data_IF_519496233913
#
_entry.id   IF_519496233913
#
_cell.length_a   1.000
_cell.length_b   1.000
_cell.length_c   1.000
_cell.angle_alpha   90.00
_cell.angle_beta   90.00
_cell.angle_gamma   90.00
#
_symmetry.space_group_name_H-M   'P 1'
#
loop_
_entity.id
_entity.type
_entity.pdbx_description
1 polymer ?
#
# COMPACT_ATOMS: atom_id res chain seq x y z
N UNK A 1 -13.55 13.64 -59.76
CA UNK A 1 -14.52 14.34 -58.63
C UNK A 1 -14.49 12.89 -57.93
N UNK A 2 -13.56 12.64 -56.93
CA UNK A 2 -13.35 11.64 -55.82
C UNK A 2 -13.65 12.88 -54.59
N UNK A 3 -14.34 12.58 -53.79
CA UNK A 3 -14.18 12.98 -52.67
C UNK A 3 -13.60 11.93 -51.42
N UNK A 4 -12.59 12.42 -51.05
CA UNK A 4 -12.04 11.64 -49.53
C UNK A 4 -13.06 11.69 -48.44
N UNK A 5 -14.11 11.31 -48.34
CA UNK A 5 -14.22 10.90 -46.93
C UNK A 5 -13.08 10.98 -45.91
N UNK A 6 -12.72 11.74 -45.07
CA UNK A 6 -11.59 11.66 -43.67
C UNK A 6 -12.74 11.12 -42.52
N UNK A 7 -12.50 9.76 -42.55
CA UNK A 7 -12.96 9.31 -41.39
C UNK A 7 -12.56 9.68 -39.80
N UNK A 8 -12.91 10.48 -39.57
CA UNK A 8 -12.36 10.90 -38.08
C UNK A 8 -13.10 9.80 -37.49
N UNK A 9 -12.34 9.01 -37.40
CA UNK A 9 -12.50 7.83 -35.72
C UNK A 9 -12.13 8.43 -34.96
N UNK A 10 -13.15 9.20 -33.99
CA UNK A 10 -13.13 9.39 -32.58
C UNK A 10 -12.98 8.54 -31.61
N UNK A 11 -11.33 8.29 -31.48
CA UNK A 11 -11.08 6.55 -30.60
C UNK A 11 -11.93 7.27 -29.06
N UNK A 12 -12.85 6.42 -28.56
CA UNK A 12 -13.37 6.78 -27.10
C UNK A 12 -12.43 6.26 -25.87
N UNK A 13 -11.19 7.37 -25.86
CA UNK A 13 -10.50 7.06 -25.15
C UNK A 13 -10.72 7.02 -23.65
N UNK A 14 -11.66 7.78 -22.83
CA UNK A 14 -12.39 7.38 -22.16
C UNK A 14 -13.09 5.74 -21.18
N UNK A 15 -12.98 5.09 -22.78
CA UNK A 15 -14.20 3.49 -22.46
C UNK A 15 -12.70 2.99 -22.59
N UNK A 16 -11.52 3.10 -23.16
CA UNK A 16 -10.10 2.28 -23.29
C UNK A 16 -9.07 2.79 -21.74
N UNK A 17 -8.97 3.86 -21.44
CA UNK A 17 -8.58 4.26 -19.85
C UNK A 17 -9.25 3.42 -18.98
N UNK A 18 -10.68 3.16 -18.76
CA UNK A 18 -11.39 2.51 -17.90
C UNK A 18 -11.08 1.04 -17.94
N UNK A 19 -11.11 0.67 -19.38
CA UNK A 19 -10.75 -0.75 -19.51
C UNK A 19 -9.34 -1.18 -18.38
N UNK A 20 -8.13 -0.22 -19.21
CA UNK A 20 -7.16 -0.18 -18.68
C UNK A 20 -6.94 -0.56 -16.72
N UNK A 21 -7.32 0.32 -16.36
CA UNK A 21 -7.84 1.27 -15.03
C UNK A 21 -8.26 -0.49 -14.67
N UNK A 22 -9.46 -0.95 -14.96
CA UNK A 22 -10.17 -2.59 -14.33
C UNK A 22 -8.82 -3.52 -14.25
N UNK A 23 -8.36 -3.41 -15.93
CA UNK A 23 -7.30 -4.74 -15.70
C UNK A 23 -6.27 -4.33 -14.86
N UNK A 24 -5.46 -3.11 -14.77
CA UNK A 24 -4.77 -2.85 -13.34
C UNK A 24 -5.13 -3.24 -12.13
N UNK A 25 -6.35 -2.96 -11.80
CA UNK A 25 -7.20 -3.71 -10.48
C UNK A 25 -7.31 -5.25 -10.42
N UNK A 26 -7.49 -5.68 -11.43
CA UNK A 26 -7.37 -7.14 -11.37
C UNK A 26 -5.72 -7.72 -11.46
N UNK A 27 -4.73 -7.13 -11.66
CA UNK A 27 -3.64 -7.42 -12.02
C UNK A 27 -3.17 -7.14 -10.31
N UNK A 28 -3.85 -6.17 -9.32
CA UNK A 28 -3.49 -5.87 -8.46
C UNK A 28 -3.98 -6.57 -7.17
N UNK A 29 -5.13 -7.67 -7.48
CA UNK A 29 -5.95 -8.65 -7.13
C UNK A 29 -5.02 -10.06 -7.27
N UNK A 30 -4.63 -10.40 -8.28
CA UNK A 30 -3.67 -11.23 -8.83
C UNK A 30 -2.23 -11.30 -7.57
N UNK A 31 -1.76 -10.22 -8.05
CA UNK A 31 -0.20 -9.75 -7.41
C UNK A 31 -0.22 -9.62 -6.36
N UNK A 32 -1.26 -9.55 -5.42
CA UNK A 32 -1.41 -9.40 -3.94
C UNK A 32 -1.54 -11.19 -3.60
N UNK A 33 -2.07 -12.21 -3.97
CA UNK A 33 -1.87 -13.27 -3.89
C UNK A 33 -1.29 -14.23 -4.24
N UNK A 34 -0.20 -13.44 -5.13
CA UNK A 34 1.35 -13.78 -5.65
C UNK A 34 2.10 -13.63 -4.40
N UNK A 35 2.40 -12.55 -3.78
CA UNK A 35 3.05 -11.73 -2.47
C UNK A 35 2.61 -12.38 -1.45
N UNK A 36 1.54 -13.00 -1.02
CA UNK A 36 0.76 -13.42 -0.30
C UNK A 36 1.66 -14.86 -0.25
N UNK A 37 1.19 -15.71 -1.30
CA UNK A 37 1.83 -17.11 -1.26
C UNK A 37 3.32 -17.01 -1.49
N UNK A 38 4.38 -16.14 -2.04
CA UNK A 38 5.47 -15.65 -1.68
C UNK A 38 5.84 -15.42 0.11
N UNK A 39 5.03 -15.14 0.53
CA UNK A 39 5.27 -14.46 1.73
C UNK A 39 5.48 -15.79 3.06
N UNK A 40 3.95 -16.88 2.68
CA UNK A 40 4.24 -18.03 3.31
C UNK A 40 5.28 -19.22 3.38
N UNK A 41 5.49 -18.68 2.29
CA UNK A 41 6.67 -19.72 1.40
C UNK A 41 7.85 -19.60 2.28
N UNK A 42 8.42 -18.43 2.20
CA UNK A 42 9.60 -17.53 2.62
C UNK A 42 9.44 -17.75 4.30
N UNK A 43 8.68 -17.07 5.03
CA UNK A 43 8.40 -17.25 7.03
C UNK A 43 8.40 -18.43 6.98
N UNK A 44 7.74 -19.92 6.88
CA UNK A 44 7.55 -21.08 6.88
C UNK A 44 9.59 -21.73 6.99
N UNK A 45 10.11 -20.93 6.26
CA UNK A 45 12.16 -20.80 6.03
C UNK A 45 12.66 -20.23 6.81
N UNK A 46 11.79 -18.93 7.72
CA UNK A 46 12.14 -18.55 8.61
C UNK A 46 12.67 -16.82 8.22
N UNK A 47 12.23 -17.11 6.92
CA UNK A 47 13.28 -15.68 5.97
C UNK A 47 11.78 -14.37 5.81
N UNK A 48 12.64 -13.18 5.50
CA UNK A 48 11.68 -12.64 5.02
C UNK A 48 11.27 -12.02 3.44
N UNK A 49 10.39 -11.85 2.78
CA UNK A 49 10.38 -11.88 1.63
C UNK A 49 10.83 -11.32 1.15
N UNK A 50 12.14 -10.49 1.22
CA UNK A 50 13.24 -9.31 0.55
C UNK A 50 14.46 -10.58 0.66
N UNK A 51 14.47 -11.08 1.83
CA UNK A 51 16.02 -12.20 2.04
C UNK A 51 15.89 -13.60 1.66
N UNK A 52 14.90 -14.32 0.92
CA UNK A 52 14.03 -15.12 0.31
C UNK A 52 14.65 -15.67 -1.08
N UNK A 53 14.60 -16.46 -0.96
CA UNK A 53 15.87 -17.13 -2.90
C UNK A 53 14.51 -16.68 -3.76
N UNK A 54 15.31 -16.32 -4.74
CA UNK A 54 14.68 -15.31 -5.58
C UNK A 54 13.62 -16.02 -6.50
N UNK A 55 12.93 -17.42 -6.39
CA UNK A 55 11.87 -18.11 -6.71
C UNK A 55 11.55 -19.35 -6.12
N UNK A 56 12.13 -18.15 -4.63
CA UNK A 56 11.66 -19.30 -3.41
C UNK A 56 9.91 -20.10 -3.23
N UNK A 57 8.75 -19.15 -4.16
CA UNK A 57 7.73 -19.65 -4.46
C UNK A 57 7.31 -19.90 -6.23
N UNK A 58 7.65 -19.75 -6.86
CA UNK A 58 7.69 -19.32 -8.23
C UNK A 58 8.88 -19.37 -8.84
N UNK A 59 9.15 -19.39 -10.50
CA UNK A 59 9.99 -18.65 -11.25
C UNK A 59 9.79 -17.15 -11.27
N UNK A 60 10.68 -16.13 -10.93
CA UNK A 60 10.62 -14.88 -10.74
C UNK A 60 10.09 -14.00 -10.17
N UNK A 61 9.83 -14.78 -8.70
CA UNK A 61 8.77 -14.70 -8.03
C UNK A 61 9.09 -13.30 -6.99
N UNK A 62 10.28 -12.86 -6.99
CA UNK A 62 11.06 -11.38 -6.59
C UNK A 62 10.76 -10.65 -7.22
N UNK A 63 11.41 -11.15 -8.78
CA UNK A 63 10.81 -10.01 -10.01
C UNK A 63 9.26 -9.57 -9.50
N UNK A 64 8.52 -10.63 -9.98
CA UNK A 64 7.33 -10.58 -9.47
C UNK A 64 6.52 -9.27 -8.36
N UNK A 65 7.27 -9.87 -7.17
CA UNK A 65 7.49 -8.78 -5.96
C UNK A 65 7.72 -7.15 -6.71
N UNK A 66 8.61 -7.30 -7.10
CA UNK A 66 8.88 -5.75 -7.47
C UNK A 66 7.90 -5.12 -8.52
N UNK A 67 7.64 -5.78 -9.52
CA UNK A 67 6.48 -5.02 -10.24
C UNK A 67 5.19 -5.21 -9.98
N UNK A 68 4.59 -5.82 -9.23
CA UNK A 68 3.59 -6.07 -8.17
C UNK A 68 3.44 -4.53 -7.32
N UNK A 69 4.88 -4.45 -6.37
CA UNK A 69 5.04 -3.19 -5.61
C UNK A 69 4.56 -2.18 -6.22
N UNK A 70 5.66 -2.19 -7.71
CA UNK A 70 5.99 -0.62 -8.57
C UNK A 70 4.43 -0.29 -8.77
N UNK A 71 3.76 -0.97 -9.19
CA UNK A 71 1.85 -1.33 -9.92
C UNK A 71 1.14 -0.75 -8.93
N UNK A 72 1.34 -1.25 -7.81
CA UNK A 72 0.55 -0.79 -6.18
C UNK A 72 0.80 0.88 -6.08
N UNK A 73 2.17 0.73 -5.72
CA UNK A 73 2.61 2.68 -5.95
C UNK A 73 2.16 3.70 -6.93
N UNK A 74 2.11 3.19 -7.76
CA UNK A 74 1.40 3.84 -9.32
C UNK A 74 -0.04 4.04 -9.08
N UNK A 75 -0.55 2.91 -8.61
CA UNK A 75 -2.13 3.01 -8.63
C UNK A 75 -2.50 3.84 -6.82
N UNK A 76 -1.78 4.03 -5.88
CA UNK A 76 -1.66 4.83 -5.02
C UNK A 76 -1.45 6.09 -5.41
N UNK A 77 -0.59 6.75 -6.17
CA UNK A 77 -0.28 7.74 -6.75
C UNK A 77 -1.47 8.38 -7.56
N UNK A 78 -2.29 7.35 -8.43
CA UNK A 78 -3.48 7.88 -9.27
C UNK A 78 -4.38 8.17 -8.84
N UNK A 79 -4.46 7.61 -7.05
CA UNK A 79 -6.08 8.04 -6.17
C UNK A 79 -5.24 9.07 -5.61
N UNK A 80 -4.37 9.48 -5.60
CA UNK A 80 -4.02 10.61 -4.71
C UNK A 80 -4.33 12.08 -5.67
N UNK A 81 -3.81 11.80 -6.73
CA UNK A 81 -3.92 12.71 -8.30
C UNK A 81 -5.28 12.92 -8.43
N UNK A 82 -6.48 11.87 -8.17
CA UNK A 82 -7.38 11.62 -8.81
C UNK A 82 -8.54 12.68 -7.69
N UNK A 83 -8.20 12.28 -6.60
CA UNK A 83 -9.09 12.68 -5.05
C UNK A 83 -9.31 14.31 -5.20
N UNK A 84 -8.30 15.56 -5.73
CA UNK A 84 -8.71 16.85 -5.89
C UNK A 84 -9.78 16.76 -6.87
N UNK A 85 -9.97 16.02 -7.63
CA UNK A 85 -11.19 16.18 -8.60
C UNK A 85 -12.41 15.86 -8.38
N UNK A 86 -12.35 15.11 -7.09
CA UNK A 86 -13.68 14.79 -6.41
C UNK A 86 -14.74 15.91 -6.02
N UNK A 87 -16.07 15.87 -6.30
CA UNK A 87 -16.77 17.16 -5.86
C UNK A 87 -16.77 17.18 -4.17
N UNK A 88 -16.32 18.13 -3.69
CA UNK A 88 -16.44 18.01 -2.16
C UNK A 88 -15.27 18.24 -1.30
N UNK A 89 -14.23 18.09 -2.34
CA UNK A 89 -12.68 18.07 -1.93
C UNK A 89 -12.36 19.61 -1.53
N UNK A 90 -11.87 19.32 0.03
CA UNK A 90 -11.77 20.08 1.04
C UNK A 90 -10.40 20.89 0.72
N UNK A 91 -9.27 20.71 -0.40
CA UNK A 91 -7.75 20.73 -0.28
C UNK A 91 -6.91 20.43 0.54
N UNK A 92 -5.68 20.26 0.15
CA UNK A 92 -4.92 19.58 0.92
C UNK A 92 -4.62 20.58 2.49
N UNK A 93 -4.63 21.90 1.91
CA UNK A 93 -3.78 22.46 3.57
C UNK A 93 -5.09 22.13 4.21
N UNK A 94 -6.57 22.43 3.93
CA UNK A 94 -7.38 22.59 5.14
C UNK A 94 -7.26 21.14 5.56
N UNK A 95 -7.25 19.58 5.12
CA UNK A 95 -7.08 18.68 4.91
C UNK A 95 -6.56 18.57 6.46
N UNK A 96 -4.72 19.17 5.61
CA UNK A 96 -3.46 18.79 7.07
C UNK A 96 -4.04 20.03 8.28
N UNK A 97 -4.57 20.84 8.02
CA UNK A 97 -4.46 21.67 9.19
C UNK A 97 -5.78 20.95 10.39
N UNK A 98 -6.99 20.44 9.96
CA UNK A 98 -7.43 19.71 10.42
C UNK A 98 -7.27 18.34 11.37
N UNK A 99 -6.27 17.42 10.30
CA UNK A 99 -5.57 16.21 10.68
C UNK A 99 -4.71 16.81 12.32
N UNK A 100 -4.19 18.13 11.98
CA UNK A 100 -3.20 17.99 13.06
C UNK A 100 -3.83 18.15 14.75
N UNK A 101 -5.67 18.29 14.61
CA UNK A 101 -6.26 18.36 15.83
C UNK A 101 -7.16 17.10 15.91
N UNK A 102 -6.42 15.73 15.18
CA UNK A 102 -6.97 14.56 15.54
C UNK A 102 -5.48 13.37 15.91
N UNK A 103 -5.76 13.10 17.19
CA UNK A 103 -4.87 12.40 17.71
C UNK A 103 -4.98 10.72 17.39
N UNK A 104 -5.60 10.70 16.63
CA UNK A 104 -5.55 8.97 16.07
C UNK A 104 -5.05 9.24 14.59
N UNK A 105 -4.62 10.48 14.00
CA UNK A 105 -3.74 10.58 12.97
C UNK A 105 -2.08 10.74 13.41
N UNK A 106 -1.95 11.37 14.65
CA UNK A 106 -0.40 11.59 15.38
C UNK A 106 -0.57 9.97 15.70
N UNK A 107 -1.40 9.23 16.23
CA UNK A 107 -0.77 7.80 16.36
C UNK A 107 -0.32 7.13 14.80
N UNK A 108 -1.01 7.37 14.19
CA UNK A 108 -1.01 6.99 12.36
C UNK A 108 0.42 7.42 12.00
N UNK A 109 0.94 8.39 12.32
CA UNK A 109 2.02 9.23 11.84
C UNK A 109 3.25 8.37 12.81
N UNK A 110 3.14 7.97 13.88
CA UNK A 110 4.19 7.53 14.70
C UNK A 110 4.45 6.43 14.03
N UNK A 111 3.53 5.11 14.19
CA UNK A 111 3.42 4.04 13.75
C UNK A 111 4.05 3.72 11.96
N UNK A 112 3.88 4.97 11.29
CA UNK A 112 4.21 5.18 9.47
C UNK A 112 5.96 5.50 10.16
N UNK A 113 6.36 5.94 11.33
CA UNK A 113 7.60 6.20 11.36
C UNK A 113 8.74 5.05 11.77
N UNK A 114 7.55 4.42 12.95
CA UNK A 114 8.19 2.97 13.12
C UNK A 114 8.40 1.85 12.10
N UNK A 115 7.22 2.07 11.23
CA UNK A 115 7.73 1.10 9.82
C UNK A 115 8.48 1.76 9.19
N UNK A 116 8.75 2.92 8.39
CA UNK A 116 10.13 3.14 7.59
C UNK A 116 11.49 3.35 8.46
N UNK A 117 11.35 3.66 9.91
CA UNK A 117 12.63 3.44 10.23
C UNK A 117 13.14 1.95 10.47
N UNK A 118 12.28 0.85 10.54
CA UNK A 118 12.54 -0.80 10.04
C UNK A 118 13.02 -1.24 8.73
N UNK A 119 12.52 -0.29 7.80
CA UNK A 119 13.00 -0.88 6.56
C UNK A 119 14.26 0.45 6.06
N UNK A 120 14.28 1.35 6.68
CA UNK A 120 15.61 1.94 6.46
C UNK A 120 16.94 1.18 7.16
N UNK A 121 16.51 0.63 8.12
CA UNK A 121 17.78 0.17 8.89
C UNK A 121 17.74 -1.06 8.42
N UNK A 122 16.83 -2.08 8.06
CA UNK A 122 16.91 -3.18 6.94
C UNK A 122 18.18 -2.93 5.72
N UNK A 123 17.60 -1.86 5.00
CA UNK A 123 18.42 -0.80 4.07
C UNK A 123 20.00 -0.82 4.47
N UNK A 124 20.22 -0.24 5.63
CA UNK A 124 21.51 -0.25 5.90
C UNK A 124 22.46 -1.48 6.74
N UNK A 125 21.55 -2.33 6.82
CA UNK A 125 22.48 -3.47 7.68
C UNK A 125 22.71 -4.67 7.01
N UNK A 126 22.33 -4.70 5.81
CA UNK A 126 21.49 -6.24 5.29
C UNK A 126 22.90 -5.74 3.70
N UNK A 127 23.42 -7.07 3.19
CA UNK A 127 24.03 -7.21 1.72
C UNK A 127 23.00 -7.26 0.75
N UNK A 128 23.61 -6.00 -0.17
CA UNK A 128 22.83 -5.63 -0.96
C UNK A 128 22.36 -6.28 -2.45
N UNK A 129 21.02 -6.96 -2.77
CA UNK A 129 21.30 -6.95 -4.19
C UNK A 129 19.98 -5.78 -4.64
N UNK A 130 20.15 -5.36 -6.22
CA UNK A 130 20.26 -4.13 -6.61
C UNK A 130 18.03 -4.23 -6.41
N UNK A 131 17.15 -5.58 -6.62
CA UNK A 131 16.22 -5.67 -5.58
C UNK A 131 15.84 -5.56 -4.69
N UNK A 132 16.33 -5.95 -3.92
CA UNK A 132 16.26 -5.77 -2.02
C UNK A 132 15.87 -4.66 -1.56
N UNK A 133 17.03 -3.69 -2.71
CA UNK A 133 16.86 -2.71 -1.86
C UNK A 133 15.66 -1.76 -2.80
N UNK A 134 15.12 -2.23 -4.37
CA UNK A 134 14.12 -1.51 -4.81
C UNK A 134 12.88 -1.85 -3.77
N UNK A 135 12.91 -3.13 -3.14
CA UNK A 135 11.47 -3.69 -2.66
C UNK A 135 11.74 -2.90 -0.86
N UNK A 136 12.73 -2.53 -1.21
CA UNK A 136 12.87 -2.02 0.32
C UNK A 136 12.30 -0.47 0.67
N UNK A 137 12.63 0.28 -0.73
CA UNK A 137 12.55 1.97 -0.70
C UNK A 137 11.08 2.13 -1.32
N UNK A 138 10.59 0.80 -2.16
CA UNK A 138 9.32 0.72 -2.81
C UNK A 138 8.08 0.44 -1.70
N UNK A 139 8.46 -0.39 -0.16
CA UNK A 139 7.48 -0.54 0.74
C UNK A 139 7.74 0.94 1.57
N UNK A 140 8.53 1.92 1.65
CA UNK A 140 8.47 3.12 2.33
C UNK A 140 7.62 4.21 1.58
N UNK A 141 8.19 3.91 0.60
CA UNK A 141 7.14 5.30 -0.29
C UNK A 141 5.98 4.64 -0.49
N UNK A 142 5.55 3.28 -0.68
CA UNK A 142 4.04 2.94 -1.16
C UNK A 142 3.27 3.07 0.83
N UNK A 143 4.06 2.63 2.03
CA UNK A 143 3.28 3.13 3.07
C UNK A 143 3.20 4.55 3.60
N UNK A 144 4.23 5.67 2.92
CA UNK A 144 4.30 6.90 3.18
C UNK A 144 2.65 7.52 2.42
N UNK A 145 3.08 7.33 1.02
CA UNK A 145 1.84 7.11 0.08
C UNK A 145 0.51 7.00 -0.19
N UNK A 146 0.22 5.77 1.18
CA UNK A 146 -1.14 5.49 1.47
C UNK A 146 -1.57 5.88 2.99
N UNK A 147 -0.56 6.42 3.32
CA UNK A 147 -1.11 7.32 4.69
C UNK A 147 -2.04 8.18 4.15
N UNK A 148 -0.96 9.32 3.13
CA UNK A 148 -1.57 10.57 2.64
C UNK A 148 -2.98 10.26 1.81
N UNK A 149 -2.82 9.04 0.71
CA UNK A 149 -3.76 8.80 0.50
C UNK A 149 -5.19 8.51 1.40
N UNK A 150 -5.37 8.05 2.45
CA UNK A 150 -5.57 7.88 3.73
C UNK A 150 -6.19 9.32 4.48
N UNK A 151 -5.36 9.68 4.95
CA UNK A 151 -6.02 11.02 5.45
C UNK A 151 -6.24 11.68 4.53
N UNK A 152 -6.44 11.98 2.75
CA UNK A 152 -7.11 12.77 1.75
C UNK A 152 -8.86 11.88 1.79
N UNK A 153 -9.08 10.55 1.92
CA UNK A 153 -10.10 10.24 1.79
C UNK A 153 -10.90 10.32 2.93
N UNK A 154 -10.27 10.34 4.14
CA UNK A 154 -11.27 10.86 5.16
C UNK A 154 -12.03 11.71 5.49
N UNK A 155 -11.56 12.70 4.48
CA UNK A 155 -12.57 14.18 4.35
C UNK A 155 -13.01 14.10 2.97
N UNK A 156 -12.98 12.93 2.13
CA UNK A 156 -13.64 13.39 0.88
C UNK A 156 -14.75 12.34 1.37
N UNK A 157 -15.91 12.52 0.08
CA UNK A 157 -16.83 11.53 0.50
C UNK A 157 -16.84 10.98 -0.89
N UNK A 158 -16.73 9.93 -0.91
CA UNK A 158 -16.94 9.04 -2.72
C UNK A 158 -18.41 9.11 -3.18
N UNK A 159 -19.18 9.13 -1.90
CA UNK A 159 -21.16 8.98 -2.79
C UNK A 159 -21.13 10.26 -3.43
N UNK A 160 -20.51 11.04 -3.73
CA UNK A 160 -20.64 12.63 -4.18
C UNK A 160 -20.18 12.23 -5.90
N UNK A 161 -19.52 10.93 -5.96
CA UNK A 161 -19.22 10.61 -7.35
C UNK A 161 -20.39 10.28 -8.00
N UNK A 162 -21.99 9.77 -7.27
CA UNK A 162 -22.83 9.12 -7.93
C UNK A 162 -23.76 10.33 -8.54
N UNK A 163 -23.32 11.03 -8.28
CA UNK A 163 -24.58 12.68 -8.69
C UNK A 163 -24.07 13.58 -9.71
N UNK A 164 -22.41 13.18 -10.02
CA UNK A 164 -21.67 14.15 -11.11
C UNK A 164 -21.46 13.43 -12.00
N UNK A 165 -20.81 12.22 -11.74
CA UNK A 165 -19.91 11.13 -12.74
C UNK A 165 -20.73 10.14 -12.97
N UNK A 166 -20.57 9.33 -13.94
CA UNK A 166 -21.71 7.84 -14.86
C UNK A 166 -20.97 6.83 -13.43
N UNK A 167 -22.33 5.89 -13.50
CA UNK A 167 -22.33 5.01 -12.15
C UNK A 167 -20.70 4.32 -12.15
N UNK A 168 -20.77 3.95 -13.15
CA UNK A 168 -19.01 2.98 -13.47
C UNK A 168 -18.05 3.71 -12.70
N UNK A 169 -17.71 4.75 -12.35
CA UNK A 169 -16.73 5.60 -11.93
C UNK A 169 -16.61 6.07 -10.09
N UNK A 170 -18.09 5.81 -10.26
CA UNK A 170 -18.31 5.18 -8.26
C UNK A 170 -18.33 4.16 -8.28
N UNK A 171 -18.49 3.03 -9.27
CA UNK A 171 -17.59 1.66 -8.80
C UNK A 171 -16.27 1.25 -8.87
N UNK A 172 -15.94 1.90 -10.08
CA UNK A 172 -14.27 1.92 -10.08
C UNK A 172 -13.68 2.54 -9.09
N UNK A 173 -13.93 3.24 -8.15
CA UNK A 173 -13.42 4.09 -7.12
C UNK A 173 -13.48 3.24 -5.72
N UNK A 174 -14.53 2.49 -5.47
CA UNK A 174 -15.65 2.05 -4.37
C UNK A 174 -14.16 0.51 -4.69
N UNK A 175 -14.16 -0.08 -5.60
CA UNK A 175 -13.53 -1.13 -6.20
C UNK A 175 -11.86 -0.92 -5.78
N UNK A 176 -11.28 0.14 -6.30
CA UNK A 176 -10.17 0.78 -5.75
C UNK A 176 -9.83 0.96 -4.16
N UNK A 177 -10.88 1.30 -3.75
CA UNK A 177 -10.51 0.97 -2.62
C UNK A 177 -10.54 -0.19 -1.71
N UNK A 178 -11.62 -0.63 -2.35
CA UNK A 178 -11.63 -2.16 -1.38
C UNK A 178 -10.63 -3.11 -2.15
N UNK A 179 -9.43 -2.73 -3.27
CA UNK A 179 -7.98 -3.48 -3.68
C UNK A 179 -7.31 -2.81 -2.66
N UNK A 180 -7.17 -1.17 -2.23
CA UNK A 180 -6.42 -1.01 -1.44
C UNK A 180 -6.17 -1.71 0.23
N UNK A 181 -8.17 -1.79 0.43
CA UNK A 181 -8.23 -2.52 1.72
C UNK A 181 -7.45 -4.08 1.50
N UNK A 182 -7.78 -4.57 0.48
CA UNK A 182 -7.38 -6.21 0.30
C UNK A 182 -5.90 -6.25 0.30
N UNK A 183 -5.05 -5.13 -0.19
CA UNK A 183 -3.48 -5.16 -0.20
C UNK A 183 -3.23 -4.79 1.27
N UNK A 184 -3.96 -4.44 2.09
CA UNK A 184 -3.14 -4.08 3.54
C UNK A 184 -3.64 -5.07 4.55
N UNK A 185 -5.05 -5.58 4.71
CA UNK A 185 -5.14 -6.76 5.03
C UNK A 185 -4.08 -7.70 4.81
N UNK A 186 -3.73 -8.27 3.29
CA UNK A 186 -2.79 -9.07 3.00
C UNK A 186 -1.40 -8.87 3.88
N UNK A 187 -1.23 -7.18 3.85
CA UNK A 187 0.39 -6.52 4.54
C UNK A 187 0.29 -7.18 6.38
N UNK A 188 -1.20 -6.82 6.64
CA UNK A 188 -1.14 -7.49 7.70
C UNK A 188 -1.58 -8.75 8.23
N UNK A 189 -2.18 -9.61 7.91
CA UNK A 189 -1.91 -11.05 7.79
C UNK A 189 -0.87 -11.53 7.75
N UNK A 190 0.07 -10.94 6.59
CA UNK A 190 1.53 -11.66 6.56
C UNK A 190 2.48 -10.87 7.61
N UNK A 191 2.46 -10.32 8.51
CA UNK A 191 2.93 -9.88 9.44
C UNK A 191 2.70 -10.03 10.59
N UNK A 192 1.42 -10.95 10.81
CA UNK A 192 0.91 -11.82 12.07
C UNK A 192 1.54 -13.39 11.75
N UNK A 193 1.38 -13.45 10.68
CA UNK A 193 2.00 -14.74 10.10
C UNK A 193 3.81 -14.68 10.47
N UNK A 194 4.74 -13.90 9.89
CA UNK A 194 5.96 -13.48 10.03
C UNK A 194 6.36 -13.67 11.65
N UNK A 195 5.30 -12.80 12.46
CA UNK A 195 5.60 -13.03 13.99
C UNK A 195 5.13 -15.14 14.42
N UNK A 196 4.62 -15.24 14.16
CA UNK A 196 3.99 -16.94 14.27
C UNK A 196 5.55 -17.49 13.73
N UNK A 197 5.87 -17.39 12.68
CA UNK A 197 7.38 -18.33 12.43
C UNK A 197 8.06 -17.91 12.97
N UNK A 198 8.28 -16.87 13.84
CA UNK A 198 9.44 -15.78 14.49
C UNK A 198 10.78 -15.97 13.21
N UNK A 199 10.08 -15.32 11.90
CA UNK A 199 11.02 -15.22 11.11
C UNK A 199 12.12 -13.99 11.62
N UNK A 200 13.74 -14.59 11.28
CA UNK A 200 14.75 -13.76 11.54
C UNK A 200 14.74 -12.23 10.52
N UNK A 201 14.55 -11.00 11.90
CA UNK A 201 14.53 -9.90 10.41
C UNK A 201 15.78 -9.28 10.86
N UNK A 202 16.68 -9.03 11.35
CA UNK A 202 18.31 -8.81 12.15
C UNK A 202 19.13 -9.77 11.72
N UNK A 203 20.34 -8.95 11.45
CA UNK A 203 21.35 -9.67 11.23
C UNK A 203 22.07 -9.98 12.27
N UNK A 204 22.70 -10.67 13.07
CA UNK A 204 23.21 -11.01 13.93
C UNK A 204 24.34 -10.07 14.53
N UNK A 205 24.71 -9.45 13.36
CA UNK A 205 26.21 -8.44 13.63
C UNK A 205 25.46 -7.14 14.68
N UNK A 206 24.40 -6.59 14.66
CA UNK A 206 23.98 -5.96 15.85
C UNK A 206 23.73 -6.51 17.07
N UNK A 207 23.11 -7.96 17.31
CA UNK A 207 23.33 -8.23 18.45
C UNK A 207 23.97 -8.64 19.73
N UNK A 208 25.41 -7.54 19.15
CA UNK A 208 26.68 -7.91 20.38
C UNK A 208 27.33 -6.80 20.65
N UNK A 209 26.22 -5.44 20.29
CA UNK A 209 26.56 -3.93 20.86
C UNK A 209 25.23 -3.52 21.99
N UNK A 210 24.43 -4.18 22.02
CA UNK A 210 23.39 -3.18 22.47
C UNK A 210 23.47 -4.42 24.20
N UNK A 211 22.40 -3.90 25.21
CA UNK A 211 21.94 -4.79 26.59
C UNK A 211 21.20 -5.72 25.71
N UNK A 212 20.78 -7.08 26.38
CA UNK A 212 19.66 -7.63 25.64
C UNK A 212 18.27 -7.07 25.88
N UNK A 213 18.48 -6.59 26.87
CA UNK A 213 16.79 -5.91 27.43
C UNK A 213 16.18 -4.75 26.12
N UNK A 214 17.29 -4.15 25.69
CA UNK A 214 17.15 -2.87 24.90
C UNK A 214 16.90 -3.48 23.85
N UNK A 215 17.45 -4.57 23.08
CA UNK A 215 16.62 -5.09 21.78
C UNK A 215 15.92 -5.84 22.05
N UNK A 216 15.56 -6.70 22.87
CA UNK A 216 13.97 -7.23 23.13
C UNK A 216 13.15 -6.04 23.14
N UNK A 217 12.88 -5.08 23.63
CA UNK A 217 11.95 -4.05 23.50
C UNK A 217 11.91 -3.40 22.33
N UNK A 218 12.98 -2.98 21.46
CA UNK A 218 13.34 -2.85 20.68
C UNK A 218 12.20 -3.15 19.26
N UNK A 219 13.15 -5.07 19.24
CA UNK A 219 12.33 -5.67 18.39
C UNK A 219 10.82 -5.68 18.55
N UNK A 220 10.16 -5.94 19.96
CA UNK A 220 8.69 -5.68 20.31
C UNK A 220 8.41 -4.81 19.69
N UNK A 221 8.55 -3.79 20.43
CA UNK A 221 8.12 -1.82 19.72
C UNK A 221 7.90 -2.19 17.89
N UNK A 222 9.04 -2.34 17.40
CA UNK A 222 8.84 -2.87 15.73
C UNK A 222 8.06 -3.39 15.74
N UNK A 223 7.93 -4.94 15.67
CA UNK A 223 6.87 -5.91 15.59
C UNK A 223 5.45 -5.08 15.63
N UNK A 224 5.59 -5.15 17.14
CA UNK A 224 3.75 -4.23 17.49
C UNK A 224 3.61 -2.93 16.75
N UNK A 225 4.38 -1.98 16.18
CA UNK A 225 4.56 -0.70 15.79
C UNK A 225 4.04 -1.53 13.84
N UNK A 226 4.56 -1.60 13.26
CA UNK A 226 4.33 -1.95 12.59
C UNK A 226 3.26 -3.14 12.12
N UNK A 227 2.98 -4.19 13.17
CA UNK A 227 1.39 -4.80 13.01
C UNK A 227 0.20 -3.79 12.94
N UNK A 228 0.72 -3.00 13.81
CA UNK A 228 -0.66 -1.95 14.76
C UNK A 228 -0.44 -1.05 13.36
N UNK A 229 0.37 -0.60 12.62
CA UNK A 229 0.58 0.08 11.88
C UNK A 229 -1.01 -0.41 10.72
N UNK A 230 -0.33 -1.54 9.91
CA UNK A 230 -1.27 -2.56 8.89
C UNK A 230 -2.40 -2.32 9.15
N UNK A 231 -2.83 -2.79 10.69
CA UNK A 231 -3.84 -2.88 11.00
C UNK A 231 -4.85 -1.77 11.16
N UNK A 232 -4.38 -0.57 11.73
CA UNK A 232 -4.73 0.68 11.16
C UNK A 232 -5.08 1.15 9.99
N UNK A 233 -4.45 0.75 8.96
CA UNK A 233 -4.52 1.37 7.63
C UNK A 233 -5.74 0.09 7.02
N UNK A 234 -5.94 -1.28 7.29
CA UNK A 234 -6.57 -1.75 6.86
C UNK A 234 -7.94 -1.64 7.71
N UNK A 235 -8.61 -1.14 8.87
CA UNK A 235 -9.33 -0.77 9.39
C UNK A 235 -9.68 0.23 8.86
N UNK A 236 -9.02 1.39 8.54
CA UNK A 236 -9.65 2.52 7.65
C UNK A 236 -10.06 2.17 6.44
N UNK A 237 -9.35 1.73 5.73
CA UNK A 237 -9.99 1.09 4.17
C UNK A 237 -11.16 0.46 4.43
N UNK A 238 -11.39 -0.66 5.27
CA UNK A 238 -12.35 -1.22 5.45
C UNK A 238 -13.75 -0.37 5.96
N UNK A 239 -13.77 0.71 6.90
CA UNK A 239 -14.62 1.61 7.23
C UNK A 239 -15.10 2.07 6.26
N UNK A 240 -14.15 2.73 5.42
CA UNK A 240 -14.15 3.78 4.16
C UNK A 240 -14.96 3.10 3.23
N UNK A 241 -14.94 1.79 3.12
CA UNK A 241 -15.88 0.89 1.94
C UNK A 241 -17.00 0.73 2.06
N UNK A 242 -17.72 1.08 3.23
CA UNK A 242 -18.92 0.77 3.75
C UNK A 242 -19.44 2.13 4.25
N UNK A 243 -18.50 2.47 5.18
CA UNK A 243 -19.17 4.22 6.03
C UNK A 243 -18.72 5.89 5.06
N UNK A 244 -19.11 5.85 4.23
CA UNK A 244 -18.60 6.87 3.37
C UNK A 244 -18.85 8.22 3.77
N UNK A 245 -18.44 8.06 5.28
CA UNK A 245 -18.75 9.71 5.83
C UNK A 245 -17.56 10.04 5.95
N UNK A 246 -17.47 11.68 6.54
CA UNK A 246 -16.39 12.30 6.68
C UNK A 246 -15.96 11.96 8.41
N UNK A 247 -14.68 11.90 8.47
CA UNK A 247 -14.10 12.03 10.30
C UNK A 247 -13.69 10.41 10.16
N UNK A 248 -13.09 9.64 9.95
CA UNK A 248 -12.75 8.40 10.51
C UNK A 248 -11.99 8.01 11.10
N UNK A 249 -10.57 8.80 11.21
CA UNK A 249 -9.89 8.84 12.21
C UNK A 249 -9.75 9.32 13.43
#
# INVERSE_FOLDING_TARGET
RFGEAKIKIRLPWDKILSVCYSLLLCWQVIGNCLYFVRGIKCFRDKSSTFLCERNAAFLYSEELEVVWLTTQTILIVVVIVLLPRIPGFLGLKAIFHRLKCVPSFFTLVLLLVIAVSRDVMLLLTSPKTFLTMAILIGFALKYTLTVLAAAMLNYTQLSTLKHRYPLYVFLLSKLTVFVIFLASFIHFTNALIAITFNVQKFPAAMSSANSTDFHVVNKLLENFGVTSFRFKLMSFFWTKLFIDDKGIF
#
